data_IF_903762830637
#
_entry.id   IF_903762830637
#
_cell.length_a   1.000
_cell.length_b   1.000
_cell.length_c   1.000
_cell.angle_alpha   90.00
_cell.angle_beta   90.00
_cell.angle_gamma   90.00
#
_symmetry.space_group_name_H-M   'P 1'
#
loop_
_entity.id
_entity.type
_entity.pdbx_description
1 polymer ?
#
# COMPACT_ATOMS: atom_id res chain seq x y z
N UNK A 1 12.57 -6.84 -11.34
CA UNK A 1 12.58 -5.94 -10.16
C UNK A 1 12.16 -5.08 -10.49
N UNK A 2 11.23 -4.50 -10.43
CA UNK A 2 10.13 -3.11 -10.26
C UNK A 2 11.34 -2.26 -9.42
N UNK A 3 11.15 -0.82 -10.14
CA UNK A 3 12.03 -0.42 -9.55
C UNK A 3 11.08 0.76 -8.54
N UNK A 4 10.64 0.76 -7.76
CA UNK A 4 9.70 1.41 -6.57
C UNK A 4 10.81 2.17 -6.04
N UNK A 5 10.32 3.31 -5.60
CA UNK A 5 11.15 4.35 -4.47
C UNK A 5 11.01 3.68 -3.47
N UNK A 6 12.14 3.44 -2.54
CA UNK A 6 12.31 2.90 -1.14
C UNK A 6 13.28 4.21 -0.69
N UNK A 7 12.92 4.21 0.56
CA UNK A 7 13.73 5.66 1.52
C UNK A 7 14.34 4.86 2.36
N UNK A 8 15.46 6.07 2.77
CA UNK A 8 16.23 5.14 4.54
C UNK A 8 15.37 4.68 5.45
N UNK A 9 14.00 4.57 5.18
CA UNK A 9 13.61 3.98 6.67
C UNK A 9 12.80 2.58 5.80
N UNK A 10 13.62 2.20 4.90
CA UNK A 10 12.95 1.08 4.29
C UNK A 10 11.25 1.00 3.86
N UNK A 11 10.77 2.09 3.88
CA UNK A 11 9.62 2.16 3.15
C UNK A 11 9.31 2.31 1.81
N UNK A 12 8.54 1.93 0.92
CA UNK A 12 8.17 1.09 -0.30
C UNK A 12 6.87 2.11 -0.50
N UNK A 13 7.30 3.33 -1.76
CA UNK A 13 6.28 3.92 -2.05
C UNK A 13 5.58 4.16 -2.97
N UNK A 14 4.29 4.15 -3.32
CA UNK A 14 3.17 4.24 -4.60
C UNK A 14 3.55 5.38 -4.86
N UNK A 15 2.99 5.05 -6.56
CA UNK A 15 3.16 6.58 -7.62
C UNK A 15 1.77 6.71 -7.79
N UNK A 16 1.02 6.25 -7.57
CA UNK A 16 -0.71 6.68 -7.72
C UNK A 16 -1.13 7.59 -6.19
N UNK A 17 -1.87 8.31 -6.77
CA UNK A 17 -2.43 9.22 -5.99
C UNK A 17 -3.89 8.40 -5.35
N UNK A 18 -3.97 8.19 -4.02
CA UNK A 18 -5.06 7.77 -3.45
C UNK A 18 -6.38 9.11 -2.81
N UNK A 19 -6.29 10.12 -3.52
CA UNK A 19 -7.29 11.07 -2.94
C UNK A 19 -8.28 11.08 -3.50
N UNK A 20 -9.13 11.26 -2.66
CA UNK A 20 -10.82 11.12 -2.52
C UNK A 20 -11.22 9.89 -2.62
N UNK A 21 -12.03 9.51 -3.22
CA UNK A 21 -12.83 7.50 -3.47
C UNK A 21 -12.20 7.22 -4.13
N UNK A 22 -11.59 6.14 -4.04
CA UNK A 22 -11.35 5.06 -4.70
C UNK A 22 -12.13 3.58 -4.22
N UNK A 23 -12.66 3.31 -5.33
CA UNK A 23 -13.09 2.35 -5.77
C UNK A 23 -12.32 0.85 -5.69
N UNK A 24 -12.63 -0.43 -4.95
CA UNK A 24 -11.74 -1.92 -5.02
C UNK A 24 -12.89 -2.37 -5.31
N UNK A 25 -12.47 -3.35 -6.30
CA UNK A 25 -13.38 -4.34 -7.29
C UNK A 25 -12.35 -5.09 -7.28
N UNK A 26 -13.20 -6.31 -7.00
CA UNK A 26 -12.83 -7.90 -6.56
C UNK A 26 -12.15 -8.33 -7.77
N UNK A 27 -10.82 -8.99 -7.69
CA UNK A 27 -10.20 -9.66 -8.60
C UNK A 27 -9.72 -8.49 -10.26
N UNK A 28 -9.64 -6.74 -9.69
CA UNK A 28 -9.78 -5.99 -10.44
C UNK A 28 -7.97 -5.41 -9.50
N UNK A 29 -8.49 -4.70 -8.68
CA UNK A 29 -7.14 -4.34 -7.99
C UNK A 29 -6.92 -4.10 -6.38
N UNK A 30 -7.32 -5.59 -5.94
CA UNK A 30 -7.70 -6.13 -4.43
C UNK A 30 -7.11 -6.94 -3.99
N UNK A 31 -6.11 -7.19 -4.77
CA UNK A 31 -5.06 -8.34 -4.31
C UNK A 31 -3.44 -7.66 -4.50
N UNK A 32 -2.92 -7.69 -3.20
CA UNK A 32 -1.03 -7.16 -2.90
C UNK A 32 -0.87 -8.22 -2.24
N UNK A 33 0.71 -9.03 -2.98
CA UNK A 33 1.21 -9.66 -2.66
C UNK A 33 2.92 -8.82 -2.63
N UNK A 34 3.33 -9.34 -1.30
CA UNK A 34 4.60 -8.40 -0.36
C UNK A 34 5.67 -9.83 -0.68
N UNK A 35 6.80 -9.49 -1.48
CA UNK A 35 7.95 -10.27 -1.22
C UNK A 35 9.42 -9.72 -0.47
N UNK A 36 9.32 -11.06 0.31
CA UNK A 36 10.87 -10.80 0.92
C UNK A 36 11.77 -12.12 0.26
N UNK A 37 13.36 -11.76 0.62
CA UNK A 37 14.08 -12.66 0.07
C UNK A 37 13.82 -14.47 0.24
N UNK A 38 12.62 -14.56 1.23
CA UNK A 38 12.39 -15.99 2.06
C UNK A 38 10.96 -16.03 2.67
N UNK A 39 10.18 -15.10 2.07
CA UNK A 39 8.87 -15.29 2.43
C UNK A 39 8.09 -14.34 1.65
N UNK A 40 7.24 -14.86 1.23
CA UNK A 40 5.62 -13.86 0.57
C UNK A 40 4.69 -14.13 1.78
N UNK A 41 3.53 -12.71 1.23
CA UNK A 41 2.39 -12.91 2.19
C UNK A 41 1.30 -11.86 0.94
N UNK A 42 0.40 -12.09 1.25
CA UNK A 42 -1.29 -11.59 0.47
C UNK A 42 -1.67 -11.24 1.30
N UNK A 43 -2.30 -10.29 0.88
CA UNK A 43 -3.25 -8.86 1.11
C UNK A 43 -4.42 -8.93 0.48
N UNK A 44 -5.48 -9.36 1.15
CA UNK A 44 -6.86 -9.23 0.12
C UNK A 44 -7.77 -8.58 0.37
N UNK A 45 -8.17 -7.31 -0.46
CA UNK A 45 -9.10 -6.40 0.01
C UNK A 45 -10.25 -6.53 -0.16
N UNK A 46 -11.66 -6.54 0.56
CA UNK A 46 -12.70 -6.41 0.39
C UNK A 46 -13.28 -4.96 -0.68
N UNK A 47 -14.12 -5.25 -1.61
CA UNK A 47 -14.75 -4.90 -3.08
C UNK A 47 -15.48 -4.03 -1.80
N UNK A 48 -14.85 -2.43 -1.62
CA UNK A 48 -16.20 -1.25 -2.04
C UNK A 48 -15.39 -0.20 -2.19
N UNK A 49 -15.92 1.41 -2.07
CA UNK A 49 -15.02 2.56 -2.21
C UNK A 49 -14.81 2.86 -0.65
N UNK A 50 -13.31 3.69 -0.87
CA UNK A 50 -12.62 4.03 0.23
C UNK A 50 -12.12 5.32 0.42
N UNK A 51 -12.55 6.35 1.23
CA UNK A 51 -11.97 7.48 1.30
C UNK A 51 -10.74 7.90 1.93
N UNK A 52 -9.74 8.63 0.98
CA UNK A 52 -8.57 9.62 1.73
C UNK A 52 -8.99 10.83 1.59
N UNK A 53 -8.81 11.70 2.87
CA UNK A 53 -8.76 12.66 3.23
C UNK A 53 -7.44 13.39 3.33
N UNK A 54 -7.07 14.24 2.69
CA UNK A 54 -6.15 14.65 2.29
C UNK A 54 -5.93 15.96 3.74
N UNK A 55 -6.94 16.71 3.81
CA UNK A 55 -6.74 17.65 4.76
C UNK A 55 -6.40 17.12 6.42
N UNK A 56 -7.23 16.01 7.04
CA UNK A 56 -7.10 15.56 7.67
C UNK A 56 -5.82 14.56 7.91
N UNK A 57 -5.32 13.83 6.57
CA UNK A 57 -4.41 12.96 6.70
C UNK A 57 -4.95 11.65 7.36
N UNK A 58 -6.31 11.23 6.85
CA UNK A 58 -6.67 10.18 7.30
C UNK A 58 -7.45 9.15 5.85
N UNK A 59 -7.35 7.80 5.77
CA UNK A 59 -7.47 6.57 4.52
C UNK A 59 -7.97 5.58 5.31
N UNK A 60 -9.30 6.08 4.70
CA UNK A 60 -10.12 4.44 4.90
C UNK A 60 -9.36 3.24 4.07
N UNK A 61 -8.47 3.52 3.44
CA UNK A 61 -7.51 2.06 2.64
C UNK A 61 -6.80 1.98 3.09
N UNK A 62 -5.76 3.13 3.81
CA UNK A 62 -4.44 2.41 4.39
C UNK A 62 -5.12 1.82 5.76
N UNK A 63 -5.92 2.39 6.49
CA UNK A 63 -6.64 1.85 8.04
C UNK A 63 -7.06 0.14 7.40
N UNK A 64 -7.68 -0.32 6.40
CA UNK A 64 -7.76 -1.16 5.80
C UNK A 64 -7.25 -2.47 5.41
N UNK A 65 -6.59 -1.65 4.97
CA UNK A 65 -5.20 -2.66 4.69
C UNK A 65 -4.39 -3.05 5.47
N UNK A 66 -4.23 -2.31 6.96
CA UNK A 66 -3.66 -2.59 8.04
C UNK A 66 -4.61 -3.74 8.87
N UNK A 67 -5.61 -3.34 8.77
CA UNK A 67 -6.86 -4.45 9.43
C UNK A 67 -6.72 -5.76 8.91
N UNK A 68 -6.39 -6.02 7.04
CA UNK A 68 -6.31 -7.56 6.83
C UNK A 68 -5.01 -7.88 7.11
N UNK A 69 -3.72 -6.96 7.29
CA UNK A 69 -2.75 -7.11 8.05
C UNK A 69 -2.52 -7.58 9.67
N UNK A 70 -3.73 -7.13 10.27
CA UNK A 70 -4.24 -7.86 11.56
C UNK A 70 -4.79 -9.17 11.63
N UNK A 71 -5.52 -9.02 10.31
CA UNK A 71 -6.02 -10.40 10.73
C UNK A 71 -5.46 -11.64 10.70
N UNK A 72 -4.46 -11.67 10.29
CA UNK A 72 -3.28 -12.62 10.05
C UNK A 72 -1.89 -12.16 10.31
N UNK A 73 -1.40 -11.88 11.45
CA UNK A 73 -0.40 -10.93 11.69
C UNK A 73 0.78 -10.65 10.99
N UNK A 74 0.79 -10.39 9.52
CA UNK A 74 2.14 -10.02 9.09
C UNK A 74 2.77 -9.00 9.29
N UNK A 75 4.52 -9.46 9.44
CA UNK A 75 5.30 -8.41 9.59
C UNK A 75 5.10 -7.21 8.66
N UNK A 76 4.06 -6.52 8.30
CA UNK A 76 4.00 -5.57 7.35
C UNK A 76 3.51 -4.29 8.02
N UNK A 77 3.46 -3.52 7.54
CA UNK A 77 2.42 -2.05 8.10
C UNK A 77 2.28 -1.51 6.19
N UNK A 78 1.22 -0.61 6.40
CA UNK A 78 0.90 0.43 5.44
C UNK A 78 0.59 1.82 6.42
N UNK A 79 0.93 2.69 5.55
CA UNK A 79 1.41 4.17 5.90
C UNK A 79 0.55 4.86 4.74
N UNK A 80 0.41 6.05 5.44
CA UNK A 80 -0.33 7.46 4.27
C UNK A 80 1.31 8.24 4.16
N UNK A 81 1.29 8.43 3.01
CA UNK A 81 2.37 8.67 2.65
C UNK A 81 1.76 10.06 1.74
N UNK A 82 2.63 11.36 1.97
CA UNK A 82 2.13 12.68 1.44
C UNK A 82 3.48 13.35 0.30
N UNK A 83 3.14 13.31 -0.79
CA UNK A 83 3.82 14.57 -1.70
C UNK A 83 3.38 15.86 -1.57
N UNK A 84 4.58 16.63 -0.82
CA UNK A 84 3.71 18.00 -0.97
C UNK A 84 4.44 19.31 -2.09
N UNK A 85 5.65 18.56 -1.81
CA UNK A 85 6.51 19.80 -3.32
C UNK A 85 5.75 20.85 -3.99
N UNK A 86 5.12 20.15 -5.24
CA UNK A 86 4.22 20.49 -6.48
C UNK A 86 2.74 20.41 -6.42
N UNK A 87 3.09 19.23 -6.32
CA UNK A 87 1.50 18.27 -6.22
C UNK A 87 1.05 17.84 -5.23
N UNK A 88 -0.26 17.96 -4.52
CA UNK A 88 -0.41 17.62 -2.65
C UNK A 88 -1.39 16.41 -2.94
N UNK A 89 -0.52 14.91 -3.07
CA UNK A 89 -1.23 13.97 -3.37
C UNK A 89 -0.68 12.97 -2.26
N UNK A 90 -1.53 11.99 -1.93
CA UNK A 90 -1.43 10.61 -0.73
C UNK A 90 -1.36 9.74 -1.77
N UNK A 91 -0.19 8.73 -1.53
CA UNK A 91 -0.05 7.26 -1.83
C UNK A 91 0.15 6.28 -0.62
N UNK A 92 -0.25 4.93 -0.90
CA UNK A 92 -0.04 4.13 0.05
C UNK A 92 1.85 3.97 0.12
N UNK A 93 1.87 3.81 1.46
CA UNK A 93 3.75 3.28 1.25
C UNK A 93 3.70 1.89 2.26
N UNK A 94 4.32 1.36 2.23
CA UNK A 94 4.66 0.10 3.10
C UNK A 94 5.89 -0.32 3.33
N UNK A 95 5.89 -0.93 4.67
CA UNK A 95 7.67 -1.68 4.97
C UNK A 95 7.28 -2.46 6.08
N UNK A 96 7.70 -3.59 5.91
CA UNK A 96 8.44 -4.37 7.08
C UNK A 96 8.42 -4.23 8.43
N UNK A 97 8.02 -4.87 9.15
CA UNK A 97 8.36 -4.29 10.87
C UNK A 97 8.99 -5.28 11.41
N UNK A 98 9.07 -6.46 10.80
CA UNK A 98 10.71 -7.51 11.07
C UNK A 98 11.98 -6.98 10.80
N UNK A 99 12.10 -6.03 10.40
CA UNK A 99 13.83 -6.09 9.61
C UNK A 99 14.04 -6.37 8.72
N UNK A 100 13.44 -7.28 7.75
CA UNK A 100 13.52 -7.26 6.46
C UNK A 100 13.26 -6.47 5.73
N UNK A 101 13.58 -6.40 4.39
CA UNK A 101 13.29 -5.64 3.32
C UNK A 101 12.13 -6.20 2.30
N UNK A 102 11.60 -5.53 1.54
CA UNK A 102 10.66 -5.96 0.60
C UNK A 102 11.30 -5.97 -0.58
N UNK A 103 11.56 -7.17 -1.32
CA UNK A 103 12.47 -7.14 -2.51
C UNK A 103 11.51 -6.85 -3.49
N UNK A 104 10.03 -7.35 -3.61
CA UNK A 104 8.96 -7.18 -4.98
C UNK A 104 7.88 -6.81 -4.18
N UNK A 105 7.03 -6.46 -4.98
CA UNK A 105 5.98 -6.37 -5.08
C UNK A 105 5.12 -7.00 -6.64
N UNK A 106 3.52 -7.41 -6.15
CA UNK A 106 2.87 -8.00 -7.35
C UNK A 106 1.62 -7.82 -6.82
N UNK A 107 0.42 -8.34 -7.86
CA UNK A 107 -0.80 -8.42 -7.79
C UNK A 107 -1.62 -7.10 -8.56
N UNK A 108 -2.98 -7.49 -8.46
CA UNK A 108 -3.95 -6.43 -9.10
C UNK A 108 -3.54 -4.58 -8.37
N UNK A 109 -4.08 -5.00 -7.26
CA UNK A 109 -3.14 -3.90 -6.20
C UNK A 109 -2.26 -2.82 -6.46
N UNK A 110 -1.10 -3.86 -6.90
CA UNK A 110 -0.04 -3.19 -7.28
C UNK A 110 0.38 -2.40 -8.52
N UNK A 111 -0.15 -3.09 -9.82
CA UNK A 111 -0.71 -2.82 -10.98
C UNK A 111 -0.99 -0.95 -11.10
N UNK A 112 -2.14 -0.88 -9.86
CA UNK A 112 -2.72 0.54 -9.94
C UNK A 112 -2.00 1.51 -9.16
N UNK A 113 -1.12 1.06 -8.57
CA UNK A 113 -0.87 1.90 -6.94
C UNK A 113 0.56 1.89 -7.34
N UNK A 114 1.15 0.98 -7.54
CA UNK A 114 2.82 1.00 -7.86
C UNK A 114 3.47 0.73 -8.76
N UNK A 115 2.65 0.58 -9.78
CA UNK A 115 3.57 0.09 -11.05
C UNK A 115 3.63 1.30 -12.30
#
# INVERSE_FOLDING_TARGET
>A
MNNFYVDDYKRVWGNASINGEIDIILGANDVLNVFTDTESYTITLPPRKYTTEYTTNVSDLVEEINHQISLSPLPIEALLGGFHKDQKYNVVVLRMTNGKDIADLSGSFFDNYFA
#
